data_IF_257595578980
#
_entry.id   IF_257595578980
#
_cell.length_a   1.000
_cell.length_b   1.000
_cell.length_c   1.000
_cell.angle_alpha   90.00
_cell.angle_beta   90.00
_cell.angle_gamma   90.00
#
_symmetry.space_group_name_H-M   'P 1'
#
loop_
_entity.id
_entity.type
_entity.pdbx_description
1 polymer ?
#
# COMPACT_ATOMS: atom_id res chain seq x y z
N UNK A 1 6.76 -80.91 -19.59
CA UNK A 1 6.33 -81.31 -18.93
C UNK A 1 7.14 -80.64 -17.35
N UNK A 2 5.95 -79.67 -16.87
CA UNK A 2 6.27 -77.85 -16.47
C UNK A 2 7.33 -78.53 -15.04
N UNK A 3 8.19 -76.94 -14.87
CA UNK A 3 8.94 -76.99 -13.98
C UNK A 3 7.70 -75.41 -13.07
N UNK A 4 7.86 -75.40 -11.96
CA UNK A 4 7.25 -75.01 -10.74
C UNK A 4 7.35 -72.83 -10.68
N UNK A 5 6.59 -71.94 -11.51
CA UNK A 5 6.84 -70.90 -11.40
C UNK A 5 5.86 -70.27 -10.56
N UNK A 6 6.22 -69.65 -9.14
CA UNK A 6 5.55 -68.45 -8.25
C UNK A 6 5.36 -67.75 -8.57
N UNK A 7 3.87 -67.17 -9.32
CA UNK A 7 3.56 -66.39 -8.95
C UNK A 7 3.53 -65.32 -7.95
N UNK A 8 4.29 -64.67 -7.49
CA UNK A 8 3.82 -63.37 -6.23
C UNK A 8 3.39 -62.08 -6.96
N UNK A 9 1.68 -62.01 -7.19
CA UNK A 9 1.24 -60.67 -7.36
C UNK A 9 1.47 -60.03 -5.73
N UNK A 10 2.07 -58.44 -6.05
CA UNK A 10 2.23 -57.86 -5.08
C UNK A 10 1.49 -56.62 -4.96
N UNK A 11 0.82 -56.77 -3.79
CA UNK A 11 -0.44 -56.20 -3.61
C UNK A 11 -0.19 -54.27 -3.89
N UNK A 12 -0.29 -53.92 -4.48
CA UNK A 12 -0.53 -52.54 -4.18
C UNK A 12 -1.47 -51.74 -3.66
N UNK A 13 -0.52 -51.60 -2.17
CA UNK A 13 -1.24 -50.44 -0.93
C UNK A 13 -1.53 -49.37 -1.78
N UNK A 14 -2.90 -48.99 -1.87
CA UNK A 14 -3.31 -47.87 -1.61
C UNK A 14 -4.02 -47.26 -0.02
N UNK A 15 -3.05 -46.41 0.41
CA UNK A 15 -3.14 -45.72 1.55
C UNK A 15 -4.37 -45.13 1.37
N UNK A 16 -5.20 -45.00 2.54
CA UNK A 16 -6.29 -44.06 2.98
C UNK A 16 -5.24 -42.98 3.03
N UNK A 17 -5.73 -41.59 2.98
CA UNK A 17 -5.30 -40.78 3.10
C UNK A 17 -6.83 -40.40 4.45
N UNK A 18 -6.74 -40.50 5.58
CA UNK A 18 -7.50 -39.94 6.93
C UNK A 18 -7.17 -38.78 7.10
N UNK A 19 -8.50 -38.07 6.54
CA UNK A 19 -8.56 -36.53 6.43
C UNK A 19 -9.65 -36.42 7.72
N UNK A 20 -9.31 -36.26 8.90
CA UNK A 20 -9.49 -35.79 10.12
C UNK A 20 -9.85 -34.36 10.31
N UNK A 21 -10.70 -33.77 9.50
CA UNK A 21 -11.27 -32.58 10.06
C UNK A 21 -12.63 -32.93 10.74
N UNK A 22 -12.56 -32.04 11.64
CA UNK A 22 -13.68 -32.81 13.05
C UNK A 22 -14.86 -31.00 12.91
N UNK A 23 -15.03 -30.74 11.36
CA UNK A 23 -15.51 -29.45 11.37
C UNK A 23 -17.16 -29.79 11.34
N UNK A 24 -17.72 -29.98 12.46
CA UNK A 24 -19.26 -29.77 12.47
C UNK A 24 -20.09 -29.54 11.04
N UNK A 25 -20.44 -30.33 9.99
CA UNK A 25 -21.25 -29.92 8.80
C UNK A 25 -22.11 -29.57 9.71
N UNK A 26 -22.34 -28.35 9.03
CA UNK A 26 -23.18 -26.66 9.47
C UNK A 26 -24.62 -27.36 9.02
N UNK A 27 -25.64 -27.68 9.17
CA UNK A 27 -26.78 -28.57 8.85
C UNK A 27 -27.74 -27.69 9.57
N UNK A 28 -27.51 -26.31 9.49
CA UNK A 28 -28.26 -25.63 9.77
C UNK A 28 -28.67 -24.47 8.91
N UNK A 29 -28.84 -24.56 7.54
CA UNK A 29 -29.28 -23.83 6.93
C UNK A 29 -30.98 -24.04 6.75
N UNK A 30 -31.42 -23.01 7.45
CA UNK A 30 -32.91 -22.26 7.46
C UNK A 30 -33.06 -22.65 6.24
N UNK A 31 -34.34 -23.76 5.49
CA UNK A 31 -35.05 -23.63 4.62
C UNK A 31 -35.49 -21.99 4.09
N UNK A 32 -35.56 -21.27 2.60
CA UNK A 32 -36.12 -20.02 2.62
C UNK A 32 -37.90 -20.20 3.00
N UNK A 33 -38.48 -19.29 4.00
CA UNK A 33 -39.81 -19.40 4.21
C UNK A 33 -40.50 -19.38 2.78
N UNK A 34 -41.67 -20.19 3.03
CA UNK A 34 -42.40 -20.60 1.79
C UNK A 34 -43.39 -19.52 1.56
N UNK A 35 -43.52 -18.91 2.41
CA UNK A 35 -44.44 -17.84 2.44
C UNK A 35 -43.62 -16.40 2.41
N UNK A 36 -44.25 -15.52 1.52
CA UNK A 36 -43.73 -14.51 1.33
C UNK A 36 -44.77 -13.02 2.08
N UNK A 37 -45.05 -13.27 3.20
CA UNK A 37 -46.03 -13.31 3.98
C UNK A 37 -45.35 -12.48 5.16
N UNK A 38 -44.94 -11.34 4.42
CA UNK A 38 -44.17 -10.06 5.44
C UNK A 38 -45.30 -9.13 5.89
N UNK A 39 -46.22 -9.13 6.82
CA UNK A 39 -47.33 -8.77 7.40
C UNK A 39 -47.56 -7.33 6.88
N UNK A 40 -48.72 -6.62 6.99
CA UNK A 40 -49.07 -5.23 6.53
C UNK A 40 -47.54 -4.93 6.18
N UNK A 41 -47.59 -4.17 5.09
CA UNK A 41 -46.76 -3.16 4.31
C UNK A 41 -46.35 -2.01 5.80
N UNK A 42 -45.13 -2.40 6.12
CA UNK A 42 -44.40 -1.21 7.33
C UNK A 42 -44.23 -0.21 6.11
N UNK A 43 -45.17 1.27 7.04
CA UNK A 43 -44.99 2.43 6.62
C UNK A 43 -43.46 2.96 6.87
N UNK A 44 -42.69 2.31 7.46
CA UNK A 44 -41.43 2.42 8.14
C UNK A 44 -40.35 3.54 7.17
N UNK A 45 -40.10 4.58 6.86
CA UNK A 45 -39.38 5.30 5.75
C UNK A 45 -37.79 4.92 6.53
N UNK A 46 -37.57 3.26 6.53
CA UNK A 46 -36.05 2.47 6.49
C UNK A 46 -35.63 2.67 5.18
N UNK A 47 -35.73 3.65 4.34
CA UNK A 47 -34.95 3.58 3.03
C UNK A 47 -33.42 4.10 4.28
N UNK A 48 -32.62 3.18 4.19
CA UNK A 48 -31.09 4.17 4.85
C UNK A 48 -30.80 4.56 3.44
N UNK A 49 -30.88 6.24 3.71
CA UNK A 49 -30.23 7.31 2.41
C UNK A 49 -28.52 6.85 2.88
N UNK A 50 -28.03 5.74 1.90
CA UNK A 50 -26.80 5.62 2.22
C UNK A 50 -25.52 7.31 2.05
N UNK A 51 -26.19 8.40 1.42
CA UNK A 51 -25.43 9.32 1.46
C UNK A 51 -25.80 10.12 2.99
N UNK A 52 -26.67 9.50 3.67
CA UNK A 52 -26.92 10.00 5.03
C UNK A 52 -26.08 9.16 6.13
N UNK A 53 -25.47 8.15 5.81
CA UNK A 53 -24.29 7.59 6.47
C UNK A 53 -23.15 8.24 6.22
N UNK A 54 -23.23 8.61 5.45
CA UNK A 54 -21.24 9.27 5.19
C UNK A 54 -21.03 10.01 6.35
N UNK A 55 -20.68 9.12 7.61
CA UNK A 55 -20.04 10.13 8.50
C UNK A 55 -18.56 10.85 8.38
N UNK A 56 -18.13 11.08 7.41
CA UNK A 56 -16.91 11.73 7.28
C UNK A 56 -17.27 13.03 6.33
N UNK A 57 -18.70 13.40 5.98
CA UNK A 57 -18.79 14.14 5.25
C UNK A 57 -18.44 15.54 5.83
N UNK A 58 -18.27 15.84 6.81
CA UNK A 58 -17.66 17.01 7.63
C UNK A 58 -16.57 17.05 8.17
N UNK A 59 -15.42 16.02 7.47
CA UNK A 59 -14.62 16.37 7.99
C UNK A 59 -13.32 16.98 6.54
N UNK A 60 -12.97 18.27 6.69
CA UNK A 60 -12.35 18.63 5.26
C UNK A 60 -11.04 17.58 5.22
N UNK A 61 -11.15 17.42 3.90
CA UNK A 61 -10.42 16.66 3.32
C UNK A 61 -8.96 16.73 3.67
N UNK A 62 -7.62 16.97 3.45
CA UNK A 62 -6.30 17.69 3.65
C UNK A 62 -6.05 18.09 2.65
N UNK A 63 -5.15 19.67 2.65
CA UNK A 63 -4.55 20.52 1.84
C UNK A 63 -4.09 20.12 0.94
N UNK A 64 -3.02 18.49 1.13
CA UNK A 64 -2.58 17.83 0.46
C UNK A 64 -3.41 16.16 -0.23
N UNK A 65 -4.30 16.39 -0.57
CA UNK A 65 -5.14 14.97 -0.83
C UNK A 65 -4.23 14.52 -2.45
N UNK A 66 -4.42 13.72 -2.87
CA UNK A 66 -3.64 13.55 -3.60
C UNK A 66 -4.67 12.89 -5.14
N UNK A 67 -5.03 14.07 -5.47
CA UNK A 67 -6.10 13.82 -6.77
C UNK A 67 -5.96 12.64 -8.13
N UNK A 68 -4.74 12.76 -8.73
CA UNK A 68 -3.85 11.91 -9.97
C UNK A 68 -2.93 11.22 -9.42
N UNK A 69 -2.50 10.48 -9.62
CA UNK A 69 -1.24 9.81 -9.60
C UNK A 69 -1.05 9.77 -11.02
N UNK A 70 0.05 10.44 -11.87
CA UNK A 70 0.68 10.59 -13.22
C UNK A 70 1.59 9.49 -13.30
N UNK A 71 2.28 9.52 -14.95
CA UNK A 71 3.51 8.76 -15.32
C UNK A 71 4.82 9.17 -14.58
N UNK A 72 4.94 10.50 -14.26
CA UNK A 72 5.88 11.71 -13.77
C UNK A 72 5.78 12.42 -12.90
N UNK A 73 4.51 11.90 -11.67
CA UNK A 73 4.38 12.71 -10.44
C UNK A 73 3.20 12.57 -10.37
N UNK A 74 2.91 13.59 -9.40
CA UNK A 74 1.21 13.73 -9.16
C UNK A 74 0.76 14.76 -8.60
N UNK A 75 -0.62 15.04 -8.90
CA UNK A 75 -1.96 16.26 -8.94
C UNK A 75 -2.11 16.12 -7.36
N UNK A 76 -2.53 16.95 -6.51
CA UNK A 76 -2.78 17.55 -5.27
C UNK A 76 -4.05 18.35 -5.50
N UNK A 77 -5.14 18.34 -4.63
CA UNK A 77 -6.36 18.66 -4.84
C UNK A 77 -6.47 20.11 -4.45
N UNK A 78 -5.33 21.09 -4.18
CA UNK A 78 -5.10 22.43 -4.25
C UNK A 78 -4.73 23.03 -5.26
N UNK A 79 -4.64 22.33 -6.03
CA UNK A 79 -4.31 22.42 -7.54
C UNK A 79 -2.91 22.57 -7.87
N UNK A 80 -1.80 21.99 -7.32
CA UNK A 80 -0.68 21.55 -7.16
C UNK A 80 -0.46 20.57 -7.91
N UNK A 81 0.78 20.44 -8.84
CA UNK A 81 1.20 19.23 -9.66
C UNK A 81 2.85 19.54 -9.47
N UNK A 82 3.09 18.22 -8.78
CA UNK A 82 4.45 17.75 -8.67
C UNK A 82 4.36 16.89 -10.21
N UNK A 83 5.65 17.42 -10.78
CA UNK A 83 6.38 16.06 -11.86
C UNK A 83 7.98 16.19 -11.42
N UNK A 84 8.58 15.20 -12.07
CA UNK A 84 9.87 14.71 -12.35
C UNK A 84 10.13 14.58 -10.71
N UNK A 85 9.54 14.39 -10.32
CA UNK A 85 10.12 13.82 -8.60
C UNK A 85 9.02 13.15 -7.73
N UNK A 86 9.30 11.78 -7.16
CA UNK A 86 8.58 11.68 -5.95
C UNK A 86 7.62 12.52 -5.04
N UNK A 87 7.07 12.05 -3.89
CA UNK A 87 5.93 12.74 -3.25
C UNK A 87 6.33 12.11 -1.54
N UNK A 88 7.07 13.49 -1.02
CA UNK A 88 6.57 12.92 0.43
C UNK A 88 5.87 13.70 1.05
N UNK A 89 5.04 13.23 1.41
CA UNK A 89 3.46 13.90 2.79
C UNK A 89 3.71 13.72 4.05
N UNK A 90 4.39 14.60 5.01
CA UNK A 90 4.38 14.62 6.87
C UNK A 90 3.75 15.89 6.92
N UNK A 91 3.25 15.47 7.84
CA UNK A 91 2.49 16.78 8.83
C UNK A 91 1.20 17.60 8.18
N UNK A 92 0.76 17.27 6.69
CA UNK A 92 -0.10 17.84 6.35
C UNK A 92 0.91 18.86 4.86
N UNK A 93 2.06 18.60 4.90
CA UNK A 93 2.90 19.50 3.87
C UNK A 93 3.86 18.24 2.76
N UNK A 94 3.73 18.56 1.66
CA UNK A 94 4.17 18.26 0.32
C UNK A 94 5.18 17.94 -0.15
N UNK A 95 6.37 17.51 -0.19
CA UNK A 95 7.37 17.91 -0.11
C UNK A 95 8.09 17.36 -1.67
N UNK A 96 9.17 17.43 -2.60
CA UNK A 96 9.81 17.04 -3.38
C UNK A 96 10.49 15.90 -2.81
N UNK A 97 10.47 14.66 -3.40
CA UNK A 97 11.44 13.70 -3.00
C UNK A 97 11.71 12.59 -4.06
N UNK A 98 13.34 12.65 -3.79
CA UNK A 98 13.99 11.66 -4.99
C UNK A 98 15.06 10.81 -4.25
N UNK A 99 14.93 9.94 -3.49
CA UNK A 99 15.40 9.17 -2.86
C UNK A 99 16.32 8.33 -3.71
N UNK A 100 16.14 8.27 -5.15
CA UNK A 100 17.13 7.70 -6.10
C UNK A 100 18.21 8.70 -6.75
N UNK A 101 18.40 9.85 -6.28
CA UNK A 101 19.49 10.46 -6.46
C UNK A 101 20.43 10.19 -5.16
N UNK A 102 22.03 9.77 -5.61
CA UNK A 102 23.07 9.58 -4.24
C UNK A 102 23.38 11.15 -4.21
N UNK A 103 23.54 11.25 -2.89
CA UNK A 103 24.34 12.55 -2.43
C UNK A 103 25.79 12.67 -2.28
N UNK A 104 26.29 12.03 -3.88
CA UNK A 104 28.14 11.60 -4.27
C UNK A 104 28.62 12.09 -5.34
N UNK A 105 27.57 12.27 -5.63
CA UNK A 105 28.01 13.59 -7.53
C UNK A 105 28.42 14.91 -7.02
N UNK A 106 29.88 14.79 -6.97
CA UNK A 106 30.21 16.30 -6.53
C UNK A 106 29.83 17.19 -8.04
N UNK A 107 29.36 17.92 -7.25
CA UNK A 107 29.18 19.52 -7.64
C UNK A 107 28.22 20.38 -7.01
N UNK A 108 28.78 20.99 -5.95
CA UNK A 108 27.61 21.47 -4.97
C UNK A 108 27.17 22.61 -5.80
N UNK A 109 26.27 23.06 -5.09
CA UNK A 109 25.54 24.65 -4.59
C UNK A 109 24.55 24.53 -4.66
N UNK A 110 24.11 25.58 -3.19
CA UNK A 110 22.65 25.90 -3.34
C UNK A 110 21.14 25.96 -3.97
N UNK A 111 20.42 25.79 -3.76
CA UNK A 111 18.95 25.42 -4.28
C UNK A 111 18.94 25.35 -6.19
N UNK A 112 18.31 24.66 -6.37
CA UNK A 112 17.70 23.98 -7.35
C UNK A 112 16.03 24.24 -7.27
N UNK A 113 15.49 25.52 -7.20
CA UNK A 113 14.48 25.82 -7.42
C UNK A 113 14.48 25.80 -8.62
N UNK A 114 14.62 25.38 -9.88
CA UNK A 114 14.39 25.69 -11.54
C UNK A 114 15.55 24.48 -12.05
N UNK A 115 15.32 23.54 -12.47
CA UNK A 115 16.43 22.83 -13.53
C UNK A 115 15.18 22.07 -14.22
N UNK A 116 14.55 22.34 -15.63
CA UNK A 116 14.20 21.42 -17.12
C UNK A 116 15.21 20.36 -17.31
N UNK A 117 14.32 19.24 -17.28
CA UNK A 117 14.74 17.81 -18.11
C UNK A 117 15.35 16.79 -17.28
N UNK A 118 14.84 15.65 -16.54
CA UNK A 118 14.93 14.29 -16.85
C UNK A 118 16.17 13.95 -15.75
N UNK A 119 15.89 14.17 -14.09
CA UNK A 119 16.57 13.98 -12.86
C UNK A 119 15.24 12.72 -12.59
N UNK A 120 14.89 11.83 -13.05
CA UNK A 120 14.36 10.47 -13.19
C UNK A 120 14.97 9.62 -13.00
N UNK A 121 16.39 9.63 -12.99
CA UNK A 121 17.22 8.05 -13.32
C UNK A 121 18.05 8.04 -12.22
N UNK A 122 17.99 6.99 -11.35
CA UNK A 122 19.28 6.64 -10.56
C UNK A 122 18.73 5.38 -9.90
N UNK A 123 19.47 4.71 -8.69
CA UNK A 123 18.97 2.90 -8.21
C UNK A 123 18.16 3.20 -7.30
N UNK A 124 17.28 2.38 -6.95
CA UNK A 124 16.06 1.93 -5.55
C UNK A 124 16.30 0.64 -5.48
N UNK A 125 16.62 0.01 -6.74
CA UNK A 125 17.00 -1.24 -5.94
C UNK A 125 18.18 -1.96 -5.74
N UNK A 126 18.31 -2.90 -4.51
CA UNK A 126 19.57 -3.25 -4.18
C UNK A 126 19.60 -4.44 -4.81
N UNK A 127 20.97 -5.47 -5.16
CA UNK A 127 21.21 -6.27 -6.03
C UNK A 127 19.91 -7.50 -5.81
N UNK A 128 19.56 -7.43 -4.64
CA UNK A 128 18.20 -8.97 -4.37
C UNK A 128 17.27 -8.29 -5.01
N UNK A 129 17.16 -7.05 -5.51
CA UNK A 129 15.47 -6.24 -6.23
C UNK A 129 14.63 -5.78 -4.66
N UNK A 130 15.30 -5.76 -3.75
CA UNK A 130 14.46 -5.27 -2.97
C UNK A 130 14.96 -3.49 -2.58
N UNK A 131 13.61 -2.65 -2.40
CA UNK A 131 13.36 -1.41 -2.40
C UNK A 131 14.28 -1.00 -1.11
N UNK A 132 15.50 -0.68 -1.33
CA UNK A 132 16.22 0.49 -0.35
C UNK A 132 16.19 1.87 -0.72
N UNK A 133 16.68 2.69 -0.14
CA UNK A 133 16.79 3.57 0.29
C UNK A 133 17.60 4.43 1.28
N UNK A 134 18.70 5.35 1.20
CA UNK A 134 19.76 5.96 2.05
C UNK A 134 18.83 6.63 2.84
N UNK A 135 19.59 6.29 4.24
CA UNK A 135 19.41 6.73 5.41
C UNK A 135 19.09 8.46 5.36
N UNK A 136 19.95 9.23 4.36
CA UNK A 136 19.64 10.66 4.50
C UNK A 136 18.62 11.24 3.60
N UNK A 137 17.76 10.43 2.92
CA UNK A 137 16.36 10.29 2.18
C UNK A 137 15.29 10.07 3.02
N UNK A 138 15.31 9.97 4.50
CA UNK A 138 14.22 9.94 5.76
C UNK A 138 14.57 11.22 6.30
N UNK A 139 15.48 11.96 6.05
CA UNK A 139 16.03 13.44 7.26
C UNK A 139 14.50 13.83 7.68
N UNK A 140 14.09 13.98 6.91
CA UNK A 140 12.53 14.77 7.24
C UNK A 140 11.89 14.33 8.35
N UNK A 141 12.15 12.39 8.49
CA UNK A 141 10.79 12.07 9.45
C UNK A 141 11.86 12.01 10.97
N UNK A 142 13.50 12.43 10.71
CA UNK A 142 14.05 12.73 11.71
C UNK A 142 14.32 13.85 12.72
N UNK A 143 13.42 15.10 11.97
CA UNK A 143 13.33 16.24 12.51
C UNK A 143 11.56 16.50 12.92
N UNK A 144 10.74 15.79 12.15
CA UNK A 144 9.15 16.17 12.94
C UNK A 144 8.83 15.63 14.19
N UNK A 145 8.16 16.63 14.75
CA UNK A 145 7.54 15.82 15.89
C UNK A 145 6.33 16.60 15.74
N UNK A 146 5.10 15.57 16.62
CA UNK A 146 5.27 14.63 17.04
C UNK A 146 5.81 13.37 16.03
N UNK A 147 6.07 12.58 15.75
CA UNK A 147 6.46 11.73 14.90
C UNK A 147 5.16 11.32 14.41
N UNK A 148 4.93 10.59 12.69
CA UNK A 148 3.82 10.11 12.62
C UNK A 148 3.99 8.60 12.73
N UNK A 149 2.93 7.94 12.93
CA UNK A 149 2.09 6.55 13.60
C UNK A 149 2.57 5.74 12.42
N UNK A 150 1.99 5.70 10.94
CA UNK A 150 2.35 4.95 10.48
C UNK A 150 2.74 5.60 9.10
N UNK A 151 3.58 4.90 8.16
CA UNK A 151 4.23 5.39 7.07
C UNK A 151 3.94 4.36 5.71
N UNK A 152 3.00 5.33 4.74
CA UNK A 152 2.85 4.15 3.75
C UNK A 152 3.65 4.65 2.59
N UNK A 153 4.44 3.45 1.88
CA UNK A 153 5.12 3.75 1.03
C UNK A 153 4.53 3.09 -0.45
N UNK A 154 4.80 4.13 -1.30
CA UNK A 154 4.15 3.36 -2.54
C UNK A 154 5.37 3.25 -3.58
N UNK A 155 5.77 2.56 -3.61
CA UNK A 155 6.99 2.01 -4.91
C UNK A 155 6.74 1.42 -5.96
N UNK A 156 5.89 2.52 -6.57
CA UNK A 156 5.16 3.26 -8.55
C UNK A 156 4.57 2.24 -8.44
N UNK A 157 4.29 1.14 -9.86
CA UNK A 157 3.55 1.05 -10.33
C UNK A 157 2.96 -0.36 -9.83
N UNK A 158 3.85 -0.99 -9.16
CA UNK A 158 3.96 -2.27 -8.60
C UNK A 158 4.43 -2.56 -7.12
N UNK A 159 4.20 -3.34 -6.21
CA UNK A 159 4.49 -3.61 -4.79
C UNK A 159 5.88 -4.24 -5.01
N UNK A 160 7.24 -3.56 -4.75
CA UNK A 160 8.04 -3.96 -4.93
C UNK A 160 8.85 -4.35 -3.11
N UNK A 161 9.35 -5.43 -2.60
CA UNK A 161 9.45 -5.76 -1.10
C UNK A 161 10.83 -4.78 -0.67
N UNK A 162 10.77 -4.52 0.60
CA UNK A 162 11.58 -3.23 1.00
C UNK A 162 12.90 -4.19 1.75
N UNK A 163 13.99 -3.43 1.64
CA UNK A 163 14.67 -3.76 2.41
C UNK A 163 14.84 -4.23 4.13
N UNK A 164 15.06 -5.41 4.26
CA UNK A 164 15.17 -5.11 5.96
C UNK A 164 15.92 -4.29 6.60
N UNK A 165 17.12 -3.71 6.48
CA UNK A 165 17.52 -2.41 6.52
C UNK A 165 16.78 -1.37 7.06
N UNK A 166 16.09 -0.73 5.93
CA UNK A 166 15.44 0.10 5.60
C UNK A 166 14.09 0.12 6.61
N UNK A 167 13.32 -0.85 6.96
CA UNK A 167 12.69 -1.28 7.52
C UNK A 167 12.72 -1.29 8.94
N UNK A 168 14.05 -1.75 9.77
CA UNK A 168 14.61 -1.62 10.81
C UNK A 168 15.09 -0.03 11.22
N UNK A 169 15.51 0.89 10.03
CA UNK A 169 16.05 2.27 10.47
C UNK A 169 14.67 2.78 10.59
N UNK A 170 13.55 2.65 9.87
CA UNK A 170 12.22 3.55 10.35
C UNK A 170 11.66 2.76 11.18
N UNK A 171 11.82 1.83 11.68
CA UNK A 171 10.77 1.17 12.70
C UNK A 171 11.44 1.69 14.25
N UNK A 172 12.71 2.17 13.86
CA UNK A 172 13.92 2.37 15.12
C UNK A 172 13.10 3.75 15.43
N UNK A 173 13.07 4.94 14.39
CA UNK A 173 12.29 5.64 14.65
C UNK A 173 10.70 6.41 15.25
N UNK A 174 10.26 4.97 15.46
CA UNK A 174 8.61 4.48 15.96
C UNK A 174 7.71 5.02 14.83
N UNK A 175 7.99 4.79 13.49
CA UNK A 175 6.68 4.97 12.55
C UNK A 175 6.92 3.22 12.02
N UNK A 176 5.19 3.14 11.94
CA UNK A 176 4.89 1.63 11.38
C UNK A 176 4.75 1.91 9.79
N UNK A 177 5.53 0.99 9.22
CA UNK A 177 5.65 0.88 8.16
C UNK A 177 4.36 0.33 6.72
N UNK A 178 3.76 0.66 5.73
CA UNK A 178 2.62 0.11 4.98
C UNK A 178 3.13 -0.08 3.82
N UNK A 179 3.31 -1.30 3.23
CA UNK A 179 4.76 -1.30 1.53
C UNK A 179 3.23 -1.23 0.69
N UNK A 180 2.79 -0.18 -0.43
CA UNK A 180 1.73 -0.68 -1.66
C UNK A 180 2.54 -0.26 -2.99
N UNK A 181 1.70 -0.22 -3.98
CA UNK A 181 1.91 0.63 -5.02
C UNK A 181 1.10 1.93 -4.82
N UNK A 182 1.92 2.71 -5.97
CA UNK A 182 1.65 3.82 -5.79
C UNK A 182 0.00 4.40 -6.07
N UNK A 183 -0.53 4.17 -6.48
CA UNK A 183 -2.03 4.56 -6.40
C UNK A 183 -2.83 4.20 -5.47
N UNK A 184 -2.78 2.79 -5.14
CA UNK A 184 -3.22 2.20 -3.86
C UNK A 184 -3.12 3.02 -2.35
N UNK A 185 -1.51 3.11 -2.39
CA UNK A 185 -0.98 4.21 -1.47
C UNK A 185 -1.57 5.26 -1.37
N UNK A 186 -1.70 5.79 -2.10
CA UNK A 186 -2.52 7.77 -2.34
C UNK A 186 -4.03 6.94 -2.03
N UNK A 187 -4.26 6.39 -2.24
CA UNK A 187 -5.96 5.96 -2.00
C UNK A 187 -5.81 6.07 -0.04
N UNK A 188 -5.01 5.31 0.04
CA UNK A 188 -5.06 5.07 1.87
C UNK A 188 -4.40 6.07 2.38
N UNK A 189 -3.40 6.88 2.46
CA UNK A 189 -3.08 8.27 2.46
C UNK A 189 -4.43 8.85 2.38
N UNK A 190 -5.46 9.47 1.56
CA UNK A 190 -6.26 10.11 1.46
C UNK A 190 -7.06 9.84 2.61
N UNK A 191 -7.56 8.41 2.52
CA UNK A 191 -8.31 8.15 3.79
C UNK A 191 -8.34 8.13 5.29
N UNK A 192 -7.14 8.17 5.39
CA UNK A 192 -6.30 7.93 6.40
C UNK A 192 -6.47 9.00 6.93
N UNK A 193 -5.59 9.98 6.37
CA UNK A 193 -5.61 11.34 6.73
C UNK A 193 -6.42 12.23 6.92
N UNK A 194 -7.69 12.03 6.74
CA UNK A 194 -9.23 12.28 6.60
C UNK A 194 -9.57 12.28 8.25
N UNK A 195 -9.49 10.68 8.30
CA UNK A 195 -9.98 9.91 9.42
C UNK A 195 -8.92 10.39 10.69
N UNK A 196 -7.75 10.33 10.85
CA UNK A 196 -7.11 10.49 12.00
C UNK A 196 -5.78 11.18 11.91
N UNK A 197 -6.35 12.19 10.88
CA UNK A 197 -5.43 13.12 10.53
C UNK A 197 -3.85 13.53 9.85
N UNK A 198 -3.65 14.56 9.12
CA UNK A 198 -2.38 14.37 8.78
C UNK A 198 -0.70 14.36 9.59
N UNK A 199 -1.32 14.64 10.55
CA UNK A 199 -0.24 14.55 11.70
C UNK A 199 0.29 13.10 11.83
N UNK A 200 -0.84 11.75 12.02
CA UNK A 200 -0.80 10.58 12.33
C UNK A 200 0.30 9.84 11.64
N UNK A 201 -0.18 9.67 9.50
CA UNK A 201 -0.25 9.73 9.18
C UNK A 201 0.98 10.36 7.91
N UNK A 202 1.98 9.57 7.60
CA UNK A 202 2.70 10.06 6.25
C UNK A 202 3.19 9.44 5.22
N UNK A 203 3.40 9.77 4.11
CA UNK A 203 3.43 8.88 3.01
C UNK A 203 4.64 9.37 2.18
N UNK A 204 5.20 8.54 1.43
CA UNK A 204 6.07 8.22 0.42
C UNK A 204 6.30 7.59 -0.86
N UNK A 205 5.79 8.74 -1.83
CA UNK A 205 5.53 7.82 -2.96
C UNK A 205 6.23 8.07 -4.31
N UNK A 206 6.74 7.00 -4.73
CA UNK A 206 7.32 7.26 -6.27
C UNK A 206 6.45 6.95 -7.34
N UNK A 207 6.41 7.89 -8.98
CA UNK A 207 5.67 8.21 -9.68
C UNK A 207 5.47 6.84 -10.31
N UNK A 208 3.91 6.79 -10.91
CA UNK A 208 3.82 5.25 -11.58
C UNK A 208 4.97 4.91 -12.84
N UNK A 209 5.46 5.87 -13.04
CA UNK A 209 6.03 5.69 -14.77
C UNK A 209 7.59 5.67 -14.06
N UNK A 210 7.99 5.93 -12.89
CA UNK A 210 9.43 5.96 -12.34
C UNK A 210 10.23 4.78 -13.31
N UNK A 211 11.19 4.47 -14.00
CA UNK A 211 12.03 3.33 -13.92
C UNK A 211 13.21 3.50 -13.78
N UNK A 212 13.90 2.51 -13.11
CA UNK A 212 15.58 2.34 -13.32
C UNK A 212 16.51 2.71 -14.36
N UNK A 213 17.19 3.18 -14.02
CA UNK A 213 18.21 3.42 -15.47
C UNK A 213 18.00 3.54 -16.66
N UNK A 214 17.08 4.88 -17.26
CA UNK A 214 16.51 5.28 -18.81
C UNK A 214 17.72 5.89 -19.14
#
# INVERSE_FOLDING_TARGET
>A
MPSTDFSMCVNTGSYPHRYIHTTPAYRLQSRPPKSRDRGPKSDEDTQTDFGALDVLRNTAAPATSIDACTSDGFALNNQMRISGSGLLLVGGEAFRWRPWLLEGSEKGTTAAVGADGDTTTGKLLNMKRQWSVQEGAWGILELVYPKPDLLIIGTGPHVTPIAPAVRKYLNNLGVRLEIQDTRNAAAQFNLLATERGVGQVAAALIPIGWKEGR
#
